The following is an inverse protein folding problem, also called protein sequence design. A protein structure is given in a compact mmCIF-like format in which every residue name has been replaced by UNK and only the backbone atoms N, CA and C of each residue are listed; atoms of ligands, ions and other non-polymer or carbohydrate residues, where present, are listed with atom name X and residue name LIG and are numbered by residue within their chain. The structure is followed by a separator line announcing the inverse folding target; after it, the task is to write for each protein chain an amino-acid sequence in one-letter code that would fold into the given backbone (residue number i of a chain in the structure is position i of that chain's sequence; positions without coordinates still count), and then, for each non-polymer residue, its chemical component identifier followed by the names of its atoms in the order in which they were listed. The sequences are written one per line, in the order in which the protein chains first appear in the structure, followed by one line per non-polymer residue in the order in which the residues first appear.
data_IF_907183518004
#
_entry.id   IF_907183518004
#
_cell.length_a   1.000
_cell.length_b   1.000
_cell.length_c   1.000
_cell.angle_alpha   90.00
_cell.angle_beta   90.00
_cell.angle_gamma   90.00
#
_symmetry.space_group_name_H-M   'P 1'
#
loop_
_entity.id
_entity.type
_entity.pdbx_description
1 polymer ?
#
# COMPACT_ATOMS: atom_id res chain seq x y z
N UNK A 1 0.72 4.92 -14.80
CA UNK A 1 0.46 5.07 -13.10
C UNK A 1 1.99 5.79 -13.30
N UNK A 2 2.35 7.18 -12.30
CA UNK A 2 3.64 7.81 -12.10
C UNK A 2 4.02 7.84 -11.34
N UNK A 3 5.76 7.60 -11.51
CA UNK A 3 6.83 7.54 -10.82
C UNK A 3 6.53 8.03 -9.74
N UNK A 4 6.11 9.93 -9.77
CA UNK A 4 7.17 10.75 -8.79
C UNK A 4 5.36 10.48 -7.71
N UNK A 5 4.65 9.55 -7.54
CA UNK A 5 3.99 10.00 -6.38
C UNK A 5 2.56 11.40 -6.70
N UNK A 6 2.67 11.47 -8.53
CA UNK A 6 1.72 12.34 -8.44
C UNK A 6 0.32 12.45 -9.22
N UNK A 7 -0.55 13.38 -9.43
CA UNK A 7 -1.82 12.90 -10.41
C UNK A 7 -1.25 13.31 -11.76
N UNK A 8 -1.22 12.17 -12.53
CA UNK A 8 -1.32 13.33 -14.04
C UNK A 8 -2.31 13.32 -15.19
N UNK A 9 -2.65 14.25 -16.03
CA UNK A 9 -3.59 13.66 -17.08
C UNK A 9 -2.60 13.55 -17.78
N UNK A 10 -3.22 12.51 -18.92
CA UNK A 10 -2.46 12.82 -20.51
C UNK A 10 -3.87 13.31 -21.15
N UNK A 11 -3.36 13.80 -21.98
CA UNK A 11 -4.66 13.92 -23.59
C UNK A 11 -3.94 13.79 -24.79
N UNK A 12 -4.35 12.75 -25.23
CA UNK A 12 -3.94 12.47 -26.69
C UNK A 12 -4.93 12.48 -27.61
N UNK A 13 -4.48 13.62 -28.82
CA UNK A 13 -4.87 13.82 -30.02
C UNK A 13 -5.04 12.80 -31.12
N UNK A 14 -6.43 12.24 -31.20
CA UNK A 14 -6.47 11.24 -32.03
C UNK A 14 -5.54 11.16 -33.43
N UNK A 15 -5.94 12.19 -34.29
CA UNK A 15 -5.90 12.65 -35.41
C UNK A 15 -4.11 12.55 -35.32
N UNK A 16 -4.02 13.16 -34.63
CA UNK A 16 -2.28 13.26 -34.54
C UNK A 16 -1.05 12.71 -34.20
N UNK A 17 -1.70 11.82 -32.69
CA UNK A 17 -1.21 10.90 -31.58
C UNK A 17 -0.49 11.65 -31.33
N UNK A 18 -0.32 13.43 -30.93
CA UNK A 18 -0.19 14.18 -30.34
C UNK A 18 -0.31 14.30 -28.98
N UNK A 19 0.59 13.96 -27.78
CA UNK A 19 0.35 13.66 -26.36
C UNK A 19 1.02 14.81 -24.91
N UNK A 20 -0.38 15.42 -24.76
CA UNK A 20 0.07 16.89 -23.67
C UNK A 20 -0.04 16.27 -22.59
N UNK A 21 0.74 16.41 -21.21
CA UNK A 21 0.56 15.78 -20.10
C UNK A 21 0.62 17.08 -19.26
N UNK A 22 -0.54 16.92 -18.20
CA UNK A 22 -0.82 18.08 -17.53
C UNK A 22 -1.11 17.39 -15.53
N UNK A 23 -1.23 18.01 -14.62
CA UNK A 23 -0.97 18.17 -13.46
C UNK A 23 -2.44 17.51 -13.39
N UNK A 24 -2.89 16.68 -12.85
CA UNK A 24 -4.30 15.59 -12.94
C UNK A 24 -4.74 16.48 -11.37
N UNK A 25 -6.61 16.27 -10.97
CA UNK A 25 -7.02 16.40 -10.08
C UNK A 25 -7.34 15.48 -9.66
N UNK A 26 -8.08 15.13 -8.27
CA UNK A 26 -8.92 13.81 -7.93
C UNK A 26 -9.85 13.73 -8.32
N UNK A 27 -10.89 12.82 -8.78
CA UNK A 27 -12.37 12.91 -9.20
C UNK A 27 -12.32 13.11 -10.47
N UNK A 28 -11.20 13.63 -11.59
CA UNK A 28 -11.41 14.06 -12.69
C UNK A 28 -11.29 12.20 -13.10
N UNK A 29 -12.47 12.06 -14.27
CA UNK A 29 -12.47 11.05 -15.03
C UNK A 29 -12.19 11.19 -16.52
N UNK A 30 -12.20 9.78 -16.99
CA UNK A 30 -11.20 9.84 -18.53
C UNK A 30 -12.76 10.80 -19.33
N UNK A 31 -12.65 11.39 -20.11
CA UNK A 31 -13.38 12.45 -21.10
C UNK A 31 -12.73 11.92 -22.58
N UNK A 32 -13.72 12.10 -23.28
CA UNK A 32 -13.41 12.19 -24.98
C UNK A 32 -14.27 12.59 -25.48
N UNK A 33 -13.59 13.85 -26.43
CA UNK A 33 -14.43 14.83 -26.56
C UNK A 33 -14.72 14.68 -28.31
N UNK A 34 -14.35 13.76 -28.70
CA UNK A 34 -13.99 13.07 -30.55
C UNK A 34 -12.91 13.06 -30.85
N UNK A 35 -12.13 14.31 -30.69
CA UNK A 35 -10.90 14.21 -31.02
C UNK A 35 -9.96 13.95 -29.83
N UNK A 36 -9.85 14.47 -28.89
CA UNK A 36 -9.33 14.31 -27.74
C UNK A 36 -9.48 13.21 -26.65
N UNK A 37 -8.61 11.95 -26.50
CA UNK A 37 -8.89 11.25 -25.01
C UNK A 37 -7.90 11.96 -24.13
N UNK A 38 -8.65 12.43 -23.02
CA UNK A 38 -8.22 12.69 -21.57
C UNK A 38 -8.54 11.35 -20.72
N UNK A 39 -7.28 11.01 -19.83
CA UNK A 39 -7.00 10.13 -18.88
C UNK A 39 -6.40 10.54 -17.97
N UNK A 40 -6.95 10.42 -16.61
CA UNK A 40 -6.27 10.58 -15.55
C UNK A 40 -5.59 9.52 -15.16
N UNK A 41 -3.97 9.72 -14.60
CA UNK A 41 -3.02 8.80 -14.14
C UNK A 41 -2.80 8.86 -12.74
N UNK A 42 -3.36 7.87 -12.40
CA UNK A 42 -2.76 7.92 -10.33
C UNK A 42 -1.41 7.81 -9.91
N UNK A 43 -1.16 7.87 -8.84
CA UNK A 43 0.05 7.47 -8.03
C UNK A 43 0.71 6.13 -7.91
N UNK A 44 1.41 5.05 -8.52
CA UNK A 44 1.46 3.82 -8.30
C UNK A 44 0.97 3.89 -6.40
N UNK A 45 0.38 2.29 -6.34
CA UNK A 45 -0.05 1.91 -4.65
C UNK A 45 1.11 1.69 -3.99
N UNK A 46 1.61 2.29 -3.34
CA UNK A 46 2.23 1.75 -2.52
C UNK A 46 2.45 1.13 -1.18
N UNK A 47 3.74 -0.02 -1.34
CA UNK A 47 3.05 -0.86 0.13
C UNK A 47 4.32 -0.62 0.95
N UNK A 48 4.26 0.08 2.28
CA UNK A 48 5.23 -0.19 3.14
C UNK A 48 5.10 -1.19 4.44
N UNK A 49 6.35 -1.64 4.02
CA UNK A 49 6.56 -3.11 5.28
C UNK A 49 7.75 -2.65 6.21
N UNK A 50 6.97 -2.59 7.65
CA UNK A 50 7.52 -2.48 8.50
C UNK A 50 8.22 -3.94 9.28
N UNK A 51 9.67 -4.03 9.12
CA UNK A 51 10.62 -5.14 9.16
C UNK A 51 11.24 -5.81 7.90
N UNK A 52 12.29 -6.64 8.11
CA UNK A 52 12.97 -7.05 6.64
C UNK A 52 13.34 -8.30 7.23
N UNK A 53 12.08 -9.10 7.77
CA UNK A 53 12.32 -10.63 7.69
C UNK A 53 11.93 -11.54 6.46
N UNK A 54 12.05 -12.88 6.48
CA UNK A 54 11.93 -13.59 5.71
C UNK A 54 10.74 -13.37 5.36
N UNK A 55 9.16 -13.40 5.80
CA UNK A 55 7.74 -12.92 5.53
C UNK A 55 7.60 -11.51 4.61
N UNK A 56 8.64 -10.34 4.99
CA UNK A 56 8.69 -9.44 4.51
C UNK A 56 9.35 -9.50 2.68
N UNK A 57 10.41 -10.45 2.68
CA UNK A 57 11.01 -10.82 1.40
C UNK A 57 9.44 -11.45 0.99
N UNK A 58 8.98 -12.39 0.97
CA UNK A 58 8.32 -13.04 0.42
C UNK A 58 7.15 -12.09 -0.02
N UNK A 59 6.29 -11.28 0.61
CA UNK A 59 5.47 -10.67 0.33
C UNK A 59 6.25 -9.23 -0.46
N UNK A 60 6.96 -8.82 -0.47
CA UNK A 60 8.12 -7.87 -0.95
C UNK A 60 8.01 -8.11 -2.82
N UNK A 61 8.88 -9.43 -3.02
CA UNK A 61 9.07 -10.13 -3.91
C UNK A 61 7.39 -10.21 -4.72
N UNK A 62 6.63 -10.70 -4.22
CA UNK A 62 5.16 -10.55 -4.95
C UNK A 62 4.20 -9.52 -5.24
N UNK A 63 4.58 -8.12 -4.00
CA UNK A 63 4.43 -6.86 -4.37
C UNK A 63 4.31 -6.87 -5.48
N UNK A 64 5.89 -6.85 -5.55
CA UNK A 64 6.74 -6.28 -6.96
C UNK A 64 5.92 -6.25 -8.30
N UNK A 65 5.70 -8.04 -7.87
CA UNK A 65 5.05 -8.40 -9.77
C UNK A 65 3.42 -8.40 -9.96
N UNK A 66 2.69 -7.46 -8.38
CA UNK A 66 1.53 -6.96 -8.60
C UNK A 66 1.45 -4.85 -8.68
N UNK A 67 2.53 -5.02 -9.09
CA UNK A 67 2.66 -3.02 -9.35
C UNK A 67 2.86 -2.42 -8.16
N UNK A 68 3.08 -2.89 -7.22
CA UNK A 68 3.54 -1.85 -6.17
C UNK A 68 4.78 -0.88 -6.16
N UNK A 69 4.64 -0.14 -5.26
CA UNK A 69 5.86 0.40 -5.10
C UNK A 69 6.02 0.20 -3.68
N UNK A 70 7.07 -1.09 -3.49
CA UNK A 70 7.56 -1.58 -2.45
C UNK A 70 8.49 -0.69 -1.62
N UNK A 71 7.98 -0.26 -0.24
CA UNK A 71 8.94 0.43 0.76
C UNK A 71 9.30 -0.76 1.88
N UNK A 72 10.98 -0.77 2.39
CA UNK A 72 10.70 -1.94 3.66
C UNK A 72 11.66 -0.88 4.44
N UNK A 73 10.91 -0.64 5.56
CA UNK A 73 11.84 -0.06 6.94
C UNK A 73 11.87 -1.29 8.01
N UNK A 74 13.51 -1.39 8.50
CA UNK A 74 13.34 -2.00 9.75
C UNK A 74 14.98 -1.34 9.97
N UNK A 75 14.91 -0.50 11.32
CA UNK A 75 16.08 0.26 12.31
C UNK A 75 17.18 -0.86 12.24
N UNK A 76 16.76 -2.04 12.50
CA UNK A 76 17.86 -3.19 12.72
C UNK A 76 18.88 -3.64 11.26
N UNK A 77 19.81 -2.85 11.52
CA UNK A 77 20.71 -3.45 10.46
C UNK A 77 20.66 -4.93 9.87
N UNK A 78 20.86 -5.62 10.68
CA UNK A 78 21.28 -7.18 10.39
C UNK A 78 20.42 -7.92 9.50
N UNK A 79 18.88 -7.24 9.53
CA UNK A 79 17.63 -7.59 9.31
C UNK A 79 17.43 -6.80 7.83
N UNK A 80 17.87 -5.48 7.92
CA UNK A 80 18.19 -5.05 6.60
C UNK A 80 18.85 -5.53 5.58
N UNK A 81 19.93 -5.88 6.04
CA UNK A 81 20.74 -6.35 4.99
C UNK A 81 20.96 -7.21 4.54
N UNK A 82 20.23 -8.57 5.11
CA UNK A 82 19.82 -9.73 5.46
C UNK A 82 19.18 -9.84 4.08
N UNK A 83 17.82 -9.12 3.81
CA UNK A 83 16.68 -8.96 3.15
C UNK A 83 17.39 -8.54 1.62
N UNK A 84 18.28 -7.71 1.86
CA UNK A 84 19.09 -6.79 0.74
C UNK A 84 20.02 -7.53 -0.15
N UNK A 85 20.51 -8.56 0.62
CA UNK A 85 21.53 -9.00 -0.06
C UNK A 85 21.04 -10.40 -0.57
N UNK A 86 19.51 -10.59 -0.78
CA UNK A 86 18.69 -11.56 -1.80
C UNK A 86 18.54 -10.38 -3.38
N UNK A 87 19.00 -9.43 -3.27
CA UNK A 87 19.43 -8.72 -4.40
C UNK A 87 17.72 -8.60 -4.74
N UNK A 88 16.73 -7.84 -4.34
CA UNK A 88 15.24 -8.05 -4.30
C UNK A 88 14.94 -6.49 -5.21
N UNK A 89 15.54 -6.92 -6.70
CA UNK A 89 15.28 -5.44 -7.59
C UNK A 89 14.11 -4.54 -7.16
N UNK A 90 14.02 -3.60 -6.87
CA UNK A 90 12.76 -2.73 -7.01
C UNK A 90 12.25 -2.37 -5.57
N UNK A 91 12.82 -2.97 -4.77
CA UNK A 91 12.74 -2.70 -3.14
C UNK A 91 12.91 -1.70 -2.97
N UNK A 92 12.84 -0.91 -2.17
CA UNK A 92 13.58 0.43 -1.77
C UNK A 92 13.48 -0.16 -0.49
N UNK A 93 14.89 0.42 0.16
CA UNK A 93 15.22 0.36 1.49
C UNK A 93 14.75 2.25 1.90
N UNK A 94 14.27 2.24 3.31
CA UNK A 94 13.86 3.58 3.93
C UNK A 94 14.33 4.06 5.18
N UNK A 95 15.43 4.02 5.36
CA UNK A 95 16.39 4.23 6.70
C UNK A 95 15.39 5.40 7.70
N UNK A 96 15.64 4.39 8.94
CA UNK A 96 14.74 5.63 10.05
C UNK A 96 14.32 4.90 10.75
N UNK A 97 13.42 5.33 11.80
CA UNK A 97 12.55 4.89 13.09
C UNK A 97 11.26 4.87 12.16
N UNK A 98 10.54 3.65 12.76
CA UNK A 98 9.63 3.00 11.64
C UNK A 98 8.37 4.78 11.82
N UNK A 99 8.04 4.83 13.12
CA UNK A 99 7.16 6.07 13.16
C UNK A 99 7.66 7.74 12.09
N UNK A 100 8.99 7.93 12.41
CA UNK A 100 9.76 8.84 11.45
C UNK A 100 8.72 8.59 10.11
N UNK A 101 9.60 7.42 9.73
CA UNK A 101 9.43 6.67 8.07
C UNK A 101 8.01 7.05 7.03
N UNK A 102 6.69 6.79 8.50
CA UNK A 102 5.55 7.02 7.65
C UNK A 102 5.05 8.61 8.27
N UNK A 103 5.56 9.00 8.64
CA UNK A 103 5.45 10.90 8.67
C UNK A 103 6.10 11.51 7.70
N UNK A 104 7.37 10.78 7.60
CA UNK A 104 7.98 11.43 5.98
C UNK A 104 7.75 11.25 4.75
N UNK A 105 7.05 9.60 4.63
CA UNK A 105 6.59 9.56 3.46
C UNK A 105 5.75 10.08 3.10
N UNK A 106 4.40 10.68 4.29
CA UNK A 106 3.32 11.17 3.89
C UNK A 106 2.48 10.52 3.13
N UNK A 107 2.16 9.18 4.35
CA UNK A 107 1.11 7.86 4.27
C UNK A 107 0.23 8.43 3.93
N UNK A 108 -0.76 8.62 2.70
CA UNK A 108 -2.18 8.54 2.02
C UNK A 108 -3.41 7.58 1.74
N UNK A 109 -4.22 8.17 1.24
CA UNK A 109 -4.92 7.00 0.40
C UNK A 109 -4.30 6.00 -0.47
N UNK A 110 -3.18 6.15 -1.11
CA UNK A 110 -2.29 5.23 -2.29
C UNK A 110 -1.45 4.60 -1.62
N UNK A 111 -1.08 4.01 0.11
CA UNK A 111 -0.38 3.81 0.98
C UNK A 111 -0.94 2.49 1.71
N UNK A 112 -0.21 1.16 1.71
CA UNK A 112 -0.53 0.20 1.95
C UNK A 112 0.64 0.30 3.70
N UNK A 113 0.18 -0.10 4.67
CA UNK A 113 1.18 -0.13 5.77
C UNK A 113 1.00 -1.55 6.49
N UNK A 114 2.23 -1.95 6.59
CA UNK A 114 2.17 -3.33 7.08
C UNK A 114 3.04 -3.63 8.17
N UNK A 115 2.52 -4.06 9.24
CA UNK A 115 3.86 -4.18 10.85
C UNK A 115 4.25 -5.42 10.62
N UNK A 116 5.41 -6.06 10.22
CA UNK A 116 5.83 -7.60 9.89
C UNK A 116 7.05 -8.13 11.19
N UNK A 117 6.93 -6.90 12.09
CA UNK A 117 9.00 -7.28 12.82
C UNK A 117 8.71 -8.05 13.88
N UNK A 118 7.89 -8.25 14.04
CA UNK A 118 7.74 -9.64 15.18
C UNK A 118 7.99 -8.65 17.19
N UNK A 119 8.57 -7.31 16.93
CA UNK A 119 9.07 -6.21 17.83
C UNK A 119 7.55 -5.77 17.97
N UNK A 120 6.69 -5.65 18.94
CA UNK A 120 5.72 -4.89 19.67
C UNK A 120 6.36 -3.03 19.95
N UNK A 121 7.61 -3.24 19.89
CA UNK A 121 7.79 -1.11 20.17
C UNK A 121 7.96 -1.07 18.79
N UNK A 122 9.04 -1.65 17.92
CA UNK A 122 8.85 -1.04 16.54
C UNK A 122 7.50 -1.31 16.01
N UNK A 123 6.58 -2.47 15.70
CA UNK A 123 5.25 -2.30 14.99
C UNK A 123 4.62 -1.41 15.44
N UNK A 124 4.37 -0.96 16.95
CA UNK A 124 3.20 0.05 17.37
C UNK A 124 4.05 1.66 16.87
N UNK A 125 5.38 1.73 16.89
CA UNK A 125 5.30 2.91 16.23
C UNK A 125 5.15 3.27 15.08
N UNK A 126 5.25 2.30 13.71
CA UNK A 126 4.95 2.54 12.97
C UNK A 126 2.85 2.27 12.70
N UNK A 127 2.61 1.69 13.45
CA UNK A 127 0.68 1.36 13.34
C UNK A 127 0.25 2.80 14.30
N UNK A 128 1.13 3.55 15.32
CA UNK A 128 0.31 4.49 15.83
C UNK A 128 0.54 5.79 14.86
N UNK A 129 1.13 5.86 13.63
CA UNK A 129 1.75 7.00 12.66
C UNK A 129 0.29 6.22 11.43
N UNK A 130 0.51 5.36 11.44
CA UNK A 130 -0.19 4.98 10.00
C UNK A 130 -1.65 5.20 10.39
N UNK A 131 -2.10 5.13 11.63
CA UNK A 131 -3.67 4.85 12.05
C UNK A 131 -4.25 5.96 12.11
N UNK A 132 -2.88 7.30 12.45
CA UNK A 132 -2.93 8.62 12.15
C UNK A 132 -3.87 9.36 10.62
N UNK A 133 -2.94 8.81 10.12
CA UNK A 133 -2.78 8.93 8.43
C UNK A 133 -4.34 8.60 7.37
N UNK A 134 -3.97 9.37 6.02
CA UNK A 134 -4.61 8.47 5.12
C UNK A 134 -4.88 7.23 4.49
N UNK A 135 -3.99 6.26 5.14
CA UNK A 135 -3.48 5.06 4.22
C UNK A 135 -5.00 3.97 4.35
N UNK A 136 -4.75 3.85 2.91
CA UNK A 136 -6.11 3.07 2.39
C UNK A 136 -6.17 1.12 3.63
N UNK A 137 -4.84 1.03 3.48
CA UNK A 137 -4.94 0.17 4.60
C UNK A 137 -3.83 -0.05 5.63
N UNK A 138 -3.58 -0.50 6.92
CA UNK A 138 -2.80 -0.66 7.74
C UNK A 138 -3.33 -2.25 8.46
N UNK A 139 -2.15 -3.13 8.27
CA UNK A 139 -2.13 -4.32 8.96
C UNK A 139 -1.07 -4.38 9.91
N UNK A 140 -1.49 -5.96 10.81
CA UNK A 140 -0.13 -6.02 11.24
C UNK A 140 -0.28 -8.10 11.84
N UNK A 141 0.88 -8.32 11.70
CA UNK A 141 0.92 -9.98 11.93
C UNK A 141 0.63 -9.95 13.36
N UNK A 142 0.12 -10.95 13.67
CA UNK A 142 -0.04 -11.83 15.20
C UNK A 142 -1.04 -12.74 15.10
N UNK A 143 -1.22 -13.56 16.40
CA UNK A 143 -2.40 -13.71 16.58
C UNK A 143 -3.58 -13.02 16.59
N UNK A 144 -4.86 -13.92 16.95
CA UNK A 144 -5.77 -13.16 16.91
C UNK A 144 -6.02 -12.54 18.45
N UNK A 145 -4.95 -13.41 19.48
CA UNK A 145 -4.87 -12.80 20.80
C UNK A 145 -4.13 -11.93 20.95
N UNK A 146 -2.50 -12.23 20.47
CA UNK A 146 -2.14 -10.52 20.19
C UNK A 146 -2.37 -9.24 19.62
N UNK A 147 -3.29 -9.87 18.52
CA UNK A 147 -3.76 -8.71 17.84
C UNK A 147 -5.10 -7.86 19.09
N UNK A 148 -5.87 -8.63 19.74
CA UNK A 148 -6.34 -7.97 20.86
C UNK A 148 -6.16 -7.40 21.75
N UNK A 149 -4.70 -7.93 22.11
CA UNK A 149 -3.54 -7.27 23.10
C UNK A 149 -3.10 -6.08 22.53
N UNK A 150 -2.63 -6.05 21.30
CA UNK A 150 -2.45 -4.62 20.85
C UNK A 150 -3.42 -3.87 20.51
N UNK A 151 -4.51 -4.28 20.16
CA UNK A 151 -5.46 -2.96 20.23
C UNK A 151 -5.78 -2.88 21.79
N UNK A 152 -6.06 -3.52 22.35
CA UNK A 152 -5.44 -3.15 24.18
C UNK A 152 -4.91 -1.94 23.91
N UNK A 153 -3.29 -2.03 24.25
CA UNK A 153 -2.76 -1.45 24.55
C UNK A 153 -2.71 -0.21 23.55
N UNK A 154 -2.86 -0.05 22.33
CA UNK A 154 -3.34 1.07 21.71
C UNK A 154 -3.84 1.83 22.19
N UNK A 155 -5.30 1.73 22.10
CA UNK A 155 -5.99 2.38 23.12
C UNK A 155 -6.08 2.90 24.35
N UNK A 156 -5.33 2.15 25.29
CA UNK A 156 -4.87 2.60 26.56
C UNK A 156 -3.46 3.22 26.78
N UNK A 157 -2.64 3.24 26.13
CA UNK A 157 -1.28 3.93 26.62
C UNK A 157 -0.77 5.05 25.19
N UNK A 158 -1.69 5.39 24.36
CA UNK A 158 -1.69 5.96 23.30
C UNK A 158 -2.78 7.13 22.54
N UNK A 159 -4.29 6.49 23.43
CA UNK A 159 -5.31 7.18 23.18
C UNK A 159 -5.84 7.03 21.62
N UNK A 160 -5.25 6.10 20.91
CA UNK A 160 -6.37 5.82 19.82
C UNK A 160 -8.10 5.59 20.04
N UNK A 161 -8.20 6.11 19.40
CA UNK A 161 -10.04 6.43 19.13
C UNK A 161 -10.14 4.46 18.61
N UNK A 162 -11.74 4.43 18.77
CA UNK A 162 -12.06 2.95 18.55
C UNK A 162 -12.43 2.98 17.04
N UNK A 163 -12.40 4.34 16.24
CA UNK A 163 -12.56 4.48 14.98
C UNK A 163 -11.37 4.22 14.28
N UNK A 164 -9.90 4.76 14.79
CA UNK A 164 -8.88 4.39 14.45
C UNK A 164 -8.47 2.76 14.76
N UNK A 165 -8.50 2.36 15.77
CA UNK A 165 -8.52 0.85 15.86
C UNK A 165 -9.37 0.23 15.10
N UNK A 166 -10.32 0.48 14.95
CA UNK A 166 -11.67 -0.28 13.69
C UNK A 166 -10.53 -0.61 12.53
N UNK A 167 -9.56 0.40 11.90
CA UNK A 167 -8.91 0.50 10.60
C UNK A 167 -7.89 -0.99 10.73
N UNK A 168 -7.75 -1.00 11.99
CA UNK A 168 -6.09 -2.51 12.38
C UNK A 168 -6.90 -3.48 11.79
N UNK A 169 -6.21 -4.04 10.61
CA UNK A 169 -6.21 -5.01 10.34
C UNK A 169 -5.60 -6.10 11.04
N UNK A 170 -5.91 -7.11 11.76
CA UNK A 170 -5.19 -8.42 11.62
C UNK A 170 -6.47 -9.54 13.03
N UNK A 171 -5.76 -10.56 12.71
CA UNK A 171 -4.02 -11.05 12.01
C UNK A 171 -4.36 -10.82 10.94
N UNK A 172 -3.23 -10.21 10.17
CA UNK A 172 -3.20 -9.51 8.72
C UNK A 172 -3.08 -10.59 7.71
N UNK A 173 -3.67 -10.31 6.71
CA UNK A 173 -4.10 -11.50 5.59
C UNK A 173 -5.27 -12.55 5.58
N UNK A 174 -6.09 -12.41 4.76
CA UNK A 174 -7.12 -13.46 4.56
C UNK A 174 -7.27 -15.24 5.01
N UNK A 175 -8.13 -15.50 5.80
CA UNK A 175 -8.35 -16.98 6.46
C UNK A 175 -8.16 -17.82 5.75
N UNK A 176 -6.66 -17.94 4.97
CA UNK A 176 -6.99 -18.97 3.26
C UNK A 176 -5.82 -20.84 3.97
N UNK A 177 -5.43 -20.55 5.27
CA UNK A 177 -4.57 -21.60 5.97
C UNK A 177 -3.27 -21.92 5.63
N UNK A 178 -3.09 -20.16 5.69
CA UNK A 178 -1.54 -20.20 5.53
C UNK A 178 -0.94 -20.76 6.44
N UNK A 179 0.85 -21.40 5.78
CA UNK A 179 1.27 -21.95 6.89
C UNK A 179 2.43 -21.93 6.17
N UNK A 180 3.09 -21.48 5.18
CA UNK A 180 4.61 -21.30 4.88
C UNK A 180 4.34 -19.92 4.56
N UNK A 181 5.71 -18.91 4.57
CA UNK A 181 5.92 -17.40 4.54
C UNK A 181 5.27 -17.11 3.13
N UNK A 182 5.34 -17.92 2.08
CA UNK A 182 4.89 -17.97 0.90
C UNK A 182 3.33 -17.78 0.72
N UNK A 183 2.60 -18.44 1.28
CA UNK A 183 1.17 -19.02 1.42
C UNK A 183 0.94 -17.51 2.41
N UNK A 184 1.60 -17.21 3.77
CA UNK A 184 1.42 -16.01 4.22
C UNK A 184 1.26 -14.98 3.54
N UNK A 185 2.10 -14.64 2.89
CA UNK A 185 2.51 -13.49 1.79
C UNK A 185 1.03 -13.24 0.79
N UNK A 186 0.70 -14.58 0.12
CA UNK A 186 -0.38 -14.72 -0.84
C UNK A 186 -1.63 -13.94 0.20
N UNK A 187 -1.93 -14.54 0.66
CA UNK A 187 -2.86 -13.84 2.14
C UNK A 187 -3.02 -12.95 2.27
N UNK A 188 -1.50 -11.85 2.94
CA UNK A 188 -1.25 -10.65 2.93
C UNK A 188 -1.87 -9.73 1.66
N UNK A 189 -1.48 -10.11 0.64
CA UNK A 189 -1.73 -9.23 -0.52
C UNK A 189 -2.93 -9.20 -0.98
N UNK A 190 -3.95 -10.64 -1.10
CA UNK A 190 -5.04 -10.70 -1.41
C UNK A 190 -6.28 -9.98 -0.47
N UNK A 191 -5.94 -9.53 0.71
CA UNK A 191 -6.85 -9.13 1.74
C UNK A 191 -5.90 -7.22 1.09
N UNK A 192 -4.97 -7.07 1.02
CA UNK A 192 -5.00 -5.59 0.80
C UNK A 192 -5.30 -5.39 -0.84
N UNK A 193 -5.19 -6.53 -1.90
CA UNK A 193 -6.07 -6.10 -3.17
C UNK A 193 -7.61 -5.88 -3.01
N UNK A 194 -8.07 -6.32 -1.75
CA UNK A 194 -9.71 -6.38 -1.49
C UNK A 194 -9.79 -5.44 -0.84
N UNK A 195 -9.20 -4.76 0.17
CA UNK A 195 -9.61 -3.27 0.31
C UNK A 195 -8.95 -2.39 -0.78
N UNK A 196 -8.48 -1.95 -1.12
CA UNK A 196 -8.04 -1.11 -2.63
C UNK A 196 -8.85 -1.24 -3.35
N UNK A 197 -9.47 -2.25 -3.61
CA UNK A 197 -10.89 -2.59 -4.71
C UNK A 197 -12.23 -2.23 -4.06
N UNK A 198 -12.53 -2.29 -2.64
CA UNK A 198 -13.41 -1.53 -2.03
C UNK A 198 -13.44 -0.07 -1.88
N UNK A 199 -12.71 0.29 -1.69
CA UNK A 199 -12.32 1.63 -2.00
C UNK A 199 -12.31 2.78 -3.02
N UNK A 200 -12.07 2.08 -4.23
CA UNK A 200 -11.93 2.50 -5.86
C UNK A 200 -13.49 3.43 -6.23
N UNK A 201 -13.34 3.84 -6.80
CA UNK A 201 -14.76 4.12 -7.73
C UNK A 201 -15.17 2.96 -8.68
N UNK A 202 -14.73 1.73 -8.25
CA UNK A 202 -15.28 0.64 -9.09
C UNK A 202 -16.18 0.77 -10.24
N UNK A 203 -15.71 0.16 -11.60
CA UNK A 203 -17.42 0.34 -12.66
C UNK A 203 -17.51 1.23 -13.43
N UNK A 204 -17.24 2.08 -13.37
CA UNK A 204 -17.67 3.26 -14.90
C UNK A 204 -16.98 3.06 -15.81
N UNK A 205 -15.84 3.37 -15.63
CA UNK A 205 -14.64 4.14 -16.69
C UNK A 205 -14.80 2.66 -17.61
N UNK A 206 -14.18 1.70 -17.07
CA UNK A 206 -14.32 0.55 -18.00
C UNK A 206 -15.39 -0.18 -18.77
N UNK A 207 -16.06 -0.25 -18.37
CA UNK A 207 -17.75 -0.32 -19.14
C UNK A 207 -17.83 0.77 -20.64
N UNK A 208 -17.54 1.85 -20.15
CA UNK A 208 -17.36 2.69 -20.86
C UNK A 208 -16.71 2.60 -22.32
N UNK A 209 -15.43 2.25 -21.87
CA UNK A 209 -14.54 1.93 -23.57
C UNK A 209 -15.08 0.66 -24.24
N UNK A 210 -15.60 -0.06 -23.24
CA UNK A 210 -16.07 -1.25 -24.05
C UNK A 210 -17.64 -1.05 -25.23
N UNK A 211 -18.15 0.00 -24.64
CA UNK A 211 -19.51 0.68 -25.54
C UNK A 211 -18.76 1.47 -26.10
N UNK A 212 -17.50 2.26 -26.11
CA UNK A 212 -17.19 3.45 -27.48
C UNK A 212 -16.83 2.57 -28.57
N UNK A 213 -16.08 1.20 -28.29
CA UNK A 213 -15.33 0.56 -29.70
C UNK A 213 -15.96 -0.40 -30.04
N UNK A 214 -17.28 -0.70 -29.63
CA UNK A 214 -18.09 -1.47 -30.68
C UNK A 214 -19.09 -0.74 -31.13
#
# INVERSE_FOLDING_TARGET
RTAAHQLVTRTLTLATGEVALRQGQRGQAMEFDGRCLTTLFGPRWRLLLIGAGQLSQSVASMALALDFEVLVCDPREEYAQTLFAHALPGVRRVEGMPDDVVRELQVDAHTAVVALTHDPKLDDMALLEALGSAAFYVGALGSRRNQAARKQRLAEHFDLTPAQLARLHGPVGLSIGARTPAEIAVSILAEIIQVRNASGPATAAALALSQALG
#
